data_IF_118668619682
#
_entry.id   IF_118668619682
#
_cell.length_a   1.000
_cell.length_b   1.000
_cell.length_c   1.000
_cell.angle_alpha   90.00
_cell.angle_beta   90.00
_cell.angle_gamma   90.00
#
_symmetry.space_group_name_H-M   'P 1'
#
loop_
_entity.id
_entity.type
_entity.pdbx_description
1 polymer ?
#
# COMPACT_ATOMS: atom_id res chain seq x y z
N UNK A 1 -24.58 16.57 -5.09
CA UNK A 1 -23.69 15.52 -5.38
C UNK A 1 -24.00 13.97 -5.10
N UNK A 2 -23.01 13.79 -6.48
CA UNK A 2 -23.68 12.05 -6.96
C UNK A 2 -23.83 11.09 -5.46
N UNK A 3 -25.31 10.47 -5.57
CA UNK A 3 -25.38 9.54 -4.49
C UNK A 3 -24.68 8.67 -4.40
N UNK A 4 -24.40 7.79 -5.39
CA UNK A 4 -23.72 6.78 -6.08
C UNK A 4 -21.92 6.79 -5.08
N UNK A 5 -21.75 7.81 -5.74
CA UNK A 5 -20.34 8.29 -5.16
C UNK A 5 -20.46 8.67 -3.37
N UNK A 6 -21.24 8.95 -2.84
CA UNK A 6 -21.68 9.17 -1.66
C UNK A 6 -21.57 8.10 -1.10
N UNK A 7 -22.59 7.09 -1.32
CA UNK A 7 -22.66 5.39 -0.63
C UNK A 7 -21.36 4.68 -0.69
N UNK A 8 -20.39 5.11 -1.82
CA UNK A 8 -19.24 4.31 -2.09
C UNK A 8 -18.45 4.82 -0.58
N UNK A 9 -18.53 6.20 -0.99
CA UNK A 9 -17.12 7.10 0.20
C UNK A 9 -17.54 6.67 1.74
N UNK A 10 -19.02 6.75 2.21
CA UNK A 10 -19.35 6.18 3.07
C UNK A 10 -19.37 4.67 3.55
N UNK A 11 -19.22 4.16 2.83
CA UNK A 11 -18.94 2.34 3.10
C UNK A 11 -17.54 2.24 3.31
N UNK A 12 -16.44 2.85 2.61
CA UNK A 12 -14.90 3.07 2.70
C UNK A 12 -14.80 3.61 4.01
N UNK A 13 -15.43 4.89 3.91
CA UNK A 13 -15.00 5.12 6.04
C UNK A 13 -15.26 4.66 6.88
N UNK A 14 -16.58 3.46 6.65
CA UNK A 14 -16.82 2.79 7.88
C UNK A 14 -15.75 1.49 8.01
N UNK A 15 -14.67 1.67 7.42
CA UNK A 15 -13.61 0.44 7.38
C UNK A 15 -12.44 1.05 8.24
N UNK A 16 -12.47 2.06 8.47
CA UNK A 16 -11.42 3.08 9.53
C UNK A 16 -12.42 3.26 10.66
N UNK A 17 -11.82 3.23 12.04
CA UNK A 17 -12.31 3.83 13.02
C UNK A 17 -12.46 5.36 13.13
N UNK A 18 -13.62 5.80 13.35
CA UNK A 18 -13.75 7.27 13.43
C UNK A 18 -13.39 7.94 13.97
N UNK A 19 -11.83 7.91 15.26
CA UNK A 19 -10.41 8.40 15.86
C UNK A 19 -9.71 8.96 15.00
N UNK A 20 -9.68 7.78 14.01
CA UNK A 20 -8.73 8.02 12.66
C UNK A 20 -8.56 8.53 11.90
N UNK A 21 -10.27 9.45 11.47
CA UNK A 21 -10.65 10.07 10.67
C UNK A 21 -10.78 11.41 10.16
N UNK A 22 -9.86 12.16 9.61
CA UNK A 22 -9.95 13.68 9.12
C UNK A 22 -10.92 13.98 8.01
N UNK A 23 -10.83 12.94 7.76
CA UNK A 23 -12.05 13.26 6.02
C UNK A 23 -13.74 12.93 5.91
N UNK A 24 -14.49 13.76 5.64
CA UNK A 24 -15.55 12.99 5.56
C UNK A 24 -16.70 12.80 4.27
N UNK A 25 -17.23 11.96 4.08
CA UNK A 25 -17.51 11.35 2.82
C UNK A 25 -17.75 12.60 1.85
N UNK A 26 -18.72 13.36 2.55
CA UNK A 26 -18.72 14.62 0.98
C UNK A 26 -17.39 14.87 0.50
N UNK A 27 -16.28 15.39 1.60
CA UNK A 27 -15.01 15.57 0.59
C UNK A 27 -14.29 14.68 0.16
N UNK A 28 -14.62 13.50 -0.22
CA UNK A 28 -14.15 12.13 -0.70
C UNK A 28 -14.92 12.33 -2.19
N UNK A 29 -16.01 12.35 -2.17
CA UNK A 29 -17.26 12.57 -3.36
C UNK A 29 -16.36 13.99 -4.21
N UNK A 30 -15.65 14.87 -3.44
CA UNK A 30 -15.92 16.14 -4.33
C UNK A 30 -13.99 16.25 -5.03
N UNK A 31 -13.41 15.19 -4.76
CA UNK A 31 -11.98 14.99 -4.80
C UNK A 31 -11.39 13.82 -5.68
N UNK A 32 -11.43 13.63 -6.79
CA UNK A 32 -11.64 12.85 -7.63
C UNK A 32 -9.90 11.54 -7.01
N UNK A 33 -9.16 12.11 -6.27
CA UNK A 33 -8.13 11.40 -5.93
C UNK A 33 -7.41 12.35 -4.78
N UNK A 34 -7.65 11.35 -3.61
CA UNK A 34 -6.92 12.42 -2.60
C UNK A 34 -6.37 11.36 -1.79
N UNK A 35 -5.68 12.01 -0.39
CA UNK A 35 -5.07 11.88 0.36
C UNK A 35 -5.59 11.99 1.61
N UNK A 36 -5.73 11.26 3.16
CA UNK A 36 -5.60 12.31 4.66
C UNK A 36 -4.84 11.46 5.06
N UNK A 37 -3.98 12.70 5.95
CA UNK A 37 -3.37 11.78 7.13
C UNK A 37 -3.69 12.34 8.62
N UNK A 38 -4.15 11.55 9.58
CA UNK A 38 -4.45 11.64 10.51
C UNK A 38 -4.35 10.83 12.06
N UNK A 39 -3.70 10.89 13.20
CA UNK A 39 -2.69 10.21 13.88
C UNK A 39 -2.05 8.68 13.71
N UNK A 40 -1.57 9.08 12.92
CA UNK A 40 -0.89 7.98 12.18
C UNK A 40 -1.61 7.31 11.12
N UNK A 41 -2.63 7.22 10.91
CA UNK A 41 -3.94 6.54 9.73
C UNK A 41 -3.24 7.48 8.54
N UNK A 42 -3.52 6.64 7.71
CA UNK A 42 -3.06 7.42 6.17
C UNK A 42 -4.56 6.42 5.52
N UNK A 43 -5.38 7.66 4.77
CA UNK A 43 -6.20 6.96 4.06
C UNK A 43 -5.74 7.77 2.44
N UNK A 44 -5.84 6.75 1.21
CA UNK A 44 -6.13 7.29 0.28
C UNK A 44 -6.99 6.65 -0.49
N UNK A 45 -7.49 7.72 -1.62
CA UNK A 45 -8.84 7.32 -2.65
C UNK A 45 -8.67 7.34 -4.01
N UNK A 46 -9.16 6.79 -4.34
CA UNK A 46 -9.52 7.36 -5.95
C UNK A 46 -10.72 6.76 -6.91
N UNK A 47 -11.14 7.80 -7.52
CA UNK A 47 -12.31 7.56 -7.72
C UNK A 47 -12.06 6.83 -9.43
N UNK A 48 -12.83 5.97 -10.19
CA UNK A 48 -12.57 5.31 -11.59
C UNK A 48 -14.32 4.74 -12.00
N UNK A 49 -13.92 4.24 -13.02
CA UNK A 49 -15.04 3.59 -13.64
C UNK A 49 -14.77 2.65 -14.84
N UNK A 50 -15.50 1.06 -14.15
CA UNK A 50 -15.39 0.44 -15.12
C UNK A 50 -16.84 -0.14 -15.56
N UNK A 51 -16.95 -1.40 -16.12
CA UNK A 51 -18.57 -2.19 -16.84
C UNK A 51 -19.44 -1.87 -15.86
N UNK A 52 -19.43 -2.08 -13.98
CA UNK A 52 -20.31 -1.43 -13.43
C UNK A 52 -20.52 -0.40 -13.06
N UNK A 53 -19.96 0.61 -13.78
CA UNK A 53 -20.16 1.96 -13.31
C UNK A 53 -18.94 2.29 -12.21
N UNK A 54 -19.18 3.71 -11.77
CA UNK A 54 -18.11 4.38 -11.02
C UNK A 54 -18.25 3.38 -9.79
N UNK A 55 -16.76 3.51 -9.18
CA UNK A 55 -16.48 2.56 -8.09
C UNK A 55 -15.38 3.87 -7.17
N UNK A 56 -15.30 3.09 -5.87
CA UNK A 56 -13.87 3.96 -4.92
C UNK A 56 -12.65 2.87 -4.91
N UNK A 57 -11.75 3.01 -5.27
CA UNK A 57 -10.50 2.54 -4.90
C UNK A 57 -10.07 2.88 -3.96
N UNK A 58 -10.48 2.34 -2.60
CA UNK A 58 -9.46 3.18 -1.21
C UNK A 58 -8.32 2.23 -0.52
N UNK A 59 -7.84 3.00 0.16
CA UNK A 59 -6.63 2.33 1.29
C UNK A 59 -6.66 3.15 2.25
N UNK A 60 -6.69 2.15 3.91
CA UNK A 60 -5.83 2.83 4.62
C UNK A 60 -4.72 2.18 5.16
N UNK A 61 -3.88 3.02 5.55
CA UNK A 61 -2.29 2.39 6.42
C UNK A 61 -1.95 3.17 7.48
N UNK A 62 -1.90 2.29 8.52
CA UNK A 62 -1.48 2.09 9.84
C UNK A 62 -0.43 1.31 10.88
N UNK A 63 0.40 1.91 11.22
CA UNK A 63 1.70 1.55 11.72
C UNK A 63 1.31 0.01 12.30
N UNK A 64 0.33 -0.11 13.17
CA UNK A 64 -0.31 -1.01 14.33
C UNK A 64 -1.30 -1.92 13.44
N UNK A 65 -1.77 -1.72 12.42
CA UNK A 65 -2.75 -2.61 12.06
C UNK A 65 -2.40 -3.00 10.48
N UNK A 66 -1.28 -2.26 9.93
CA UNK A 66 -0.96 -2.76 8.14
C UNK A 66 -1.96 -1.73 7.93
N UNK A 67 -1.96 -2.45 6.50
CA UNK A 67 -2.13 -1.98 5.44
C UNK A 67 -3.79 -3.38 4.72
N UNK A 68 -4.38 -2.26 4.19
CA UNK A 68 -5.73 -2.54 3.90
C UNK A 68 -6.04 -1.92 2.68
N UNK A 69 -6.52 -2.20 1.29
CA UNK A 69 -6.84 -1.86 0.40
C UNK A 69 -8.23 -2.18 -0.05
N UNK A 70 -9.47 -2.10 -0.86
CA UNK A 70 -10.31 -1.98 -1.03
C UNK A 70 -10.99 -1.18 -2.46
N UNK A 71 -12.00 -2.07 -3.00
CA UNK A 71 -12.78 -1.47 -4.28
C UNK A 71 -14.27 -1.61 -3.30
N UNK A 72 -14.95 -0.20 -3.66
CA UNK A 72 -16.19 -0.10 -3.02
C UNK A 72 -17.21 0.25 -4.37
N UNK A 73 -18.13 -0.45 -4.54
CA UNK A 73 -19.53 0.14 -5.92
C UNK A 73 -20.35 0.22 -4.91
N UNK A 74 -21.51 1.33 -6.00
CA UNK A 74 -22.58 1.44 -5.41
C UNK A 74 -23.74 0.76 -5.08
N UNK A 75 -23.44 -0.74 -5.60
CA UNK A 75 -24.73 -1.29 -4.98
C UNK A 75 -24.28 -2.30 -4.13
N UNK A 76 -23.45 -1.66 -3.14
CA UNK A 76 -22.72 -2.18 -1.76
C UNK A 76 -21.91 -2.77 -1.78
N UNK A 77 -21.98 -3.79 -3.16
CA UNK A 77 -20.55 -4.87 -2.89
C UNK A 77 -18.89 -3.91 -2.75
N UNK A 78 -17.87 -4.82 -2.04
CA UNK A 78 -16.66 -4.81 -2.43
C UNK A 78 -15.93 -5.50 -2.87
N UNK A 79 -14.57 -5.47 -3.39
CA UNK A 79 -13.82 -6.20 -3.86
C UNK A 79 -12.17 -5.92 -3.39
N UNK A 80 -11.44 -6.88 -3.18
CA UNK A 80 -10.48 -6.61 -1.86
C UNK A 80 -8.91 -6.29 -2.91
N UNK A 81 -8.46 -5.22 -2.61
CA UNK A 81 -7.13 -5.02 -3.83
C UNK A 81 -6.06 -5.44 -2.88
N UNK A 82 -5.18 -6.30 -3.77
CA UNK A 82 -3.68 -6.50 -3.44
C UNK A 82 -2.60 -5.42 -2.60
N UNK A 83 -2.78 -6.14 -0.87
CA UNK A 83 -1.54 -4.92 -0.71
C UNK A 83 -0.08 -5.63 0.06
N UNK A 84 0.67 -4.95 0.19
CA UNK A 84 2.68 -5.58 0.24
C UNK A 84 2.12 -6.36 1.32
N UNK A 85 2.56 -7.86 1.90
CA UNK A 85 2.41 -8.42 2.73
C UNK A 85 3.54 -7.92 4.15
N UNK A 86 3.26 -8.29 5.46
CA UNK A 86 4.05 -7.27 6.26
C UNK A 86 4.94 -8.47 6.97
N UNK A 87 4.72 -9.97 6.46
CA UNK A 87 5.51 -11.09 6.90
C UNK A 87 5.88 -11.99 5.54
N UNK A 88 6.48 -12.41 6.13
CA UNK A 88 6.83 -13.98 5.11
C UNK A 88 7.22 -15.21 5.60
N UNK A 89 6.62 -16.43 5.29
CA UNK A 89 7.14 -17.70 5.92
C UNK A 89 9.20 -17.66 6.69
N UNK A 90 9.58 -18.30 7.29
CA UNK A 90 10.50 -19.02 7.51
C UNK A 90 10.56 -20.45 7.94
N UNK A 91 11.32 -21.05 7.30
CA UNK A 91 11.24 -22.57 7.18
C UNK A 91 12.41 -23.74 7.34
N UNK A 92 13.87 -22.72 8.00
CA UNK A 92 14.93 -23.27 8.66
C UNK A 92 15.91 -23.73 7.84
N UNK A 93 15.75 -23.62 6.41
CA UNK A 93 16.85 -24.05 5.57
C UNK A 93 16.83 -22.46 4.66
N UNK A 94 18.75 -22.27 4.87
CA UNK A 94 19.14 -21.08 4.50
C UNK A 94 18.81 -20.68 3.36
N UNK A 95 18.79 -21.50 2.16
CA UNK A 95 19.04 -21.44 0.30
C UNK A 95 17.55 -20.94 0.60
N UNK A 96 16.27 -21.58 1.05
CA UNK A 96 15.27 -21.72 0.77
C UNK A 96 14.65 -20.12 1.33
N UNK A 97 14.98 -19.80 2.70
CA UNK A 97 14.53 -18.36 3.22
C UNK A 97 15.05 -17.50 2.29
N UNK A 98 16.39 -17.40 1.89
CA UNK A 98 16.98 -16.58 1.16
C UNK A 98 16.09 -16.29 -0.44
N UNK A 99 15.48 -17.65 -0.58
CA UNK A 99 14.38 -17.37 -1.51
C UNK A 99 13.20 -16.99 -1.65
N UNK A 100 12.62 -17.26 -0.51
CA UNK A 100 11.46 -17.13 -0.23
C UNK A 100 11.49 -15.35 0.30
N UNK A 101 13.10 -14.57 0.79
CA UNK A 101 12.91 -13.56 0.90
C UNK A 101 13.41 -12.38 -0.13
N UNK A 102 13.66 -12.65 -0.90
CA UNK A 102 14.04 -11.99 -2.68
C UNK A 102 12.26 -12.06 -2.93
N UNK A 103 11.97 -13.27 -3.08
CA UNK A 103 10.32 -13.00 -3.68
C UNK A 103 9.36 -12.18 -2.92
N UNK A 104 9.68 -12.42 -1.44
CA UNK A 104 9.17 -11.40 -0.36
C UNK A 104 8.92 -9.65 -0.93
N UNK A 105 10.70 -9.15 -0.91
CA UNK A 105 10.57 -7.70 -1.17
C UNK A 105 10.42 -7.46 -2.76
N UNK A 106 10.69 -8.84 -3.83
CA UNK A 106 10.05 -8.07 -4.97
C UNK A 106 8.79 -8.04 -5.14
N UNK A 107 7.78 -9.03 -4.89
CA UNK A 107 6.31 -8.75 -4.83
C UNK A 107 5.73 -7.77 -3.94
N UNK A 108 5.98 -7.04 -2.87
CA UNK A 108 5.65 -5.98 -2.72
C UNK A 108 6.13 -4.86 -2.87
N UNK A 109 7.47 -4.72 -3.43
CA UNK A 109 8.13 -3.25 -4.56
C UNK A 109 6.38 -3.64 -5.47
N UNK A 110 6.26 -4.43 -6.09
CA UNK A 110 5.67 -4.50 -7.05
C UNK A 110 4.10 -4.17 -6.98
N UNK A 111 3.63 -4.64 -5.45
CA UNK A 111 2.44 -4.05 -4.60
C UNK A 111 2.55 -2.54 -4.61
N UNK A 112 3.48 -1.95 -4.13
CA UNK A 112 3.86 -0.44 -3.61
C UNK A 112 3.58 0.21 -4.94
N UNK A 113 4.22 0.05 -6.03
CA UNK A 113 4.37 0.52 -7.39
C UNK A 113 2.26 0.22 -7.94
N UNK A 114 1.85 -0.28 -7.43
CA UNK A 114 0.36 -0.76 -8.63
C UNK A 114 -0.80 0.03 -7.30
N UNK A 115 -0.15 0.23 -5.99
CA UNK A 115 -0.94 1.37 -5.64
C UNK A 115 -0.56 2.65 -5.41
N UNK A 116 0.39 2.88 -5.98
CA UNK A 116 1.00 4.16 -6.40
C UNK A 116 0.03 4.90 -7.04
N UNK A 117 0.39 4.18 -8.95
CA UNK A 117 0.00 4.38 -10.51
C UNK A 117 -1.73 4.48 -10.13
N UNK A 118 -2.38 3.79 -9.20
CA UNK A 118 -3.91 4.40 -8.71
C UNK A 118 -3.94 5.14 -7.72
N UNK A 119 -2.80 6.53 -7.32
CA UNK A 119 -3.56 7.18 -7.00
C UNK A 119 -3.27 6.70 -5.23
N UNK A 120 -3.47 5.38 -5.03
CA UNK A 120 -3.69 5.07 -3.25
C UNK A 120 -2.96 5.41 -2.23
N UNK A 121 -1.53 5.46 -2.63
CA UNK A 121 -0.54 5.99 -2.03
C UNK A 121 0.38 6.88 -2.61
N UNK A 122 0.74 8.45 -1.73
CA UNK A 122 1.32 9.37 -1.90
C UNK A 122 3.16 8.73 -3.05
N UNK A 123 3.35 10.15 -4.21
CA UNK A 123 4.24 9.94 -4.20
C UNK A 123 5.44 9.34 -3.40
N UNK A 124 7.10 8.50 -4.13
CA UNK A 124 8.08 8.55 -2.74
C UNK A 124 8.69 10.00 -2.53
N UNK A 125 8.30 10.87 -3.17
CA UNK A 125 9.24 11.85 -2.58
C UNK A 125 8.70 13.22 -1.74
N UNK A 126 7.42 12.75 -1.68
CA UNK A 126 6.86 13.60 -0.39
C UNK A 126 7.38 13.06 1.04
N UNK A 127 7.80 14.18 1.90
CA UNK A 127 8.14 13.45 3.24
C UNK A 127 6.98 13.14 4.10
N UNK A 128 6.71 11.83 4.22
CA UNK A 128 5.89 11.25 5.28
C UNK A 128 6.18 11.71 6.75
N UNK A 129 5.04 12.67 7.40
CA UNK A 129 5.16 13.01 8.58
C UNK A 129 5.37 11.59 9.31
N UNK A 130 6.02 10.73 9.25
CA UNK A 130 6.62 9.59 10.17
C UNK A 130 5.65 8.65 10.56
N UNK A 131 5.46 8.12 9.21
CA UNK A 131 4.93 6.59 9.04
C UNK A 131 5.54 6.26 8.23
N UNK A 132 6.74 5.11 7.99
CA UNK A 132 7.48 5.00 6.85
C UNK A 132 8.77 4.05 7.76
N UNK A 133 8.40 2.80 7.55
CA UNK A 133 9.45 1.62 8.28
C UNK A 133 10.19 1.51 7.19
N UNK A 134 10.78 2.38 5.74
CA UNK A 134 11.57 2.55 5.12
C UNK A 134 12.90 3.12 5.60
N UNK A 135 13.41 1.97 6.15
CA UNK A 135 14.79 2.29 6.67
C UNK A 135 15.32 0.43 6.62
N UNK A 136 15.32 -0.32 5.39
CA UNK A 136 16.33 -1.62 5.25
C UNK A 136 16.23 -1.49 3.79
N UNK A 137 15.56 -0.92 2.43
CA UNK A 137 15.90 -1.22 1.09
C UNK A 137 17.42 -0.54 0.26
N UNK A 138 17.74 0.79 1.32
CA UNK A 138 18.81 0.80 0.92
C UNK A 138 20.21 0.48 1.23
N UNK A 139 20.17 -0.62 2.46
CA UNK A 139 21.54 -1.51 3.10
C UNK A 139 21.83 -2.67 1.72
N UNK A 140 20.43 -3.33 1.35
CA UNK A 140 20.76 -4.57 0.39
C UNK A 140 21.09 -3.88 -0.59
N UNK A 141 21.19 -3.09 -1.37
CA UNK A 141 21.80 -2.75 -2.64
C UNK A 141 23.31 -3.13 -2.40
N UNK A 142 23.80 -2.53 -1.15
CA UNK A 142 24.99 -2.79 -0.72
C UNK A 142 25.47 -3.82 -0.55
N UNK A 143 24.90 -4.85 0.10
CA UNK A 143 25.44 -6.04 0.16
C UNK A 143 25.33 -6.94 -1.23
N UNK A 144 24.67 -7.15 -1.88
CA UNK A 144 24.50 -7.42 -3.24
C UNK A 144 25.85 -7.11 -3.86
N UNK A 145 26.45 -5.88 -3.83
CA UNK A 145 27.89 -5.50 -4.42
C UNK A 145 29.10 -5.57 -4.04
N UNK A 146 28.82 -6.28 -2.45
CA UNK A 146 30.13 -6.90 -1.76
C UNK A 146 30.28 -8.42 -1.96
N UNK A 147 29.22 -9.11 -2.35
CA UNK A 147 28.97 -10.26 -2.54
C UNK A 147 29.67 -10.63 -3.81
N UNK A 148 29.47 -9.64 -4.75
CA UNK A 148 29.89 -9.65 -6.35
C UNK A 148 31.47 -9.57 -6.26
N UNK A 149 32.32 -8.95 -5.70
CA UNK A 149 33.14 -8.73 -5.64
C UNK A 149 34.55 -9.61 -5.19
N UNK A 150 33.88 -10.86 -3.77
CA UNK A 150 34.87 -11.59 -3.52
C UNK A 150 35.51 -12.91 -4.18
N UNK A 151 35.26 -13.00 -5.34
CA UNK A 151 35.80 -14.28 -6.05
C UNK A 151 36.75 -13.70 -6.99
N UNK A 152 37.58 -13.45 -7.20
CA UNK A 152 38.89 -12.86 -7.37
C UNK A 152 40.25 -13.12 -6.55
N UNK A 153 40.79 -13.82 -6.31
CA UNK A 153 42.13 -14.29 -6.11
C UNK A 153 42.58 -15.36 -4.96
N UNK A 154 43.21 -16.56 -5.43
CA UNK A 154 43.95 -17.09 -4.68
C UNK A 154 43.89 -18.39 -5.88
N UNK A 155 44.85 -17.78 -7.01
CA UNK A 155 45.77 -19.02 -7.77
C UNK A 155 47.65 -18.38 -7.40
N UNK A 156 47.91 -19.11 -6.42
CA UNK A 156 49.18 -19.46 -6.39
C UNK A 156 49.27 -20.00 -5.03
#
# INVERSE_FOLDING_TARGET
MNPDRLRCAEAALRTVPEDYLAVTPEAVVVVDNGHSFHRGMHVGWAWAEDRRGCFLDFLSEHRMAGMSAQRFYADGTSEHLETPASMHQVTGDAAKDAEIERHFFERNRASYEWLRARGLLPPETEPRGVVGFEVILGAYSSLLSMAATGSVLLVS
#
